data_IF_055310349781
#
_entry.id   IF_055310349781
#
_cell.length_a   1.000
_cell.length_b   1.000
_cell.length_c   1.000
_cell.angle_alpha   90.00
_cell.angle_beta   90.00
_cell.angle_gamma   90.00
#
_symmetry.space_group_name_H-M   'P 1'
#
loop_
_entity.id
_entity.type
_entity.pdbx_description
1 polymer ?
#
# COMPACT_ATOMS: atom_id res chain seq x y z
N UNK A 1 -11.34 20.11 -6.13
CA UNK A 1 -12.07 19.49 -6.89
C UNK A 1 -11.86 17.73 -6.31
N UNK A 2 -12.24 16.94 -5.06
CA UNK A 2 -12.21 15.68 -4.71
C UNK A 2 -11.80 14.98 -6.39
N UNK A 3 -11.18 14.16 -6.42
CA UNK A 3 -11.08 13.03 -7.72
C UNK A 3 -12.10 11.77 -6.94
N UNK A 4 -13.05 11.32 -7.38
CA UNK A 4 -13.88 10.61 -7.04
C UNK A 4 -13.02 9.25 -7.45
N UNK A 5 -12.69 8.65 -6.64
CA UNK A 5 -11.83 7.26 -6.61
C UNK A 5 -12.88 6.20 -7.42
N UNK A 6 -13.83 6.30 -7.77
CA UNK A 6 -15.15 5.33 -8.60
C UNK A 6 -14.24 4.06 -9.75
N UNK A 7 -13.32 4.89 -9.77
CA UNK A 7 -12.53 4.30 -11.14
C UNK A 7 -11.28 3.34 -10.45
N UNK A 8 -11.16 2.85 -8.80
CA UNK A 8 -10.43 2.95 -8.36
C UNK A 8 -10.31 1.28 -7.63
N UNK A 9 -9.78 0.56 -7.67
CA UNK A 9 -9.55 -0.78 -6.88
C UNK A 9 -8.83 -1.26 -5.86
N UNK A 10 -9.02 -1.27 -4.61
CA UNK A 10 -8.38 -1.58 -3.66
C UNK A 10 -7.96 -3.16 -3.50
N UNK A 11 -7.20 -3.50 -3.05
CA UNK A 11 -6.63 -4.81 -2.45
C UNK A 11 -6.01 -5.03 -1.71
N UNK A 12 -6.54 -6.22 -1.17
CA UNK A 12 -5.90 -6.33 0.23
C UNK A 12 -5.39 -7.35 0.40
N UNK A 13 -4.19 -7.95 0.34
CA UNK A 13 -3.05 -8.69 -0.12
C UNK A 13 -2.73 -9.72 1.13
N UNK A 14 -3.32 -9.33 2.69
CA UNK A 14 -2.58 -9.17 4.15
C UNK A 14 -3.57 -10.75 4.66
N UNK A 15 -3.28 -12.05 3.65
CA UNK A 15 -3.50 -13.19 3.88
C UNK A 15 -3.50 -13.79 5.72
N UNK A 16 -4.92 -13.82 6.30
CA UNK A 16 -4.83 -14.05 7.63
C UNK A 16 -5.07 -12.70 8.56
N UNK A 17 -5.14 -11.36 8.03
CA UNK A 17 -5.23 -10.35 8.29
C UNK A 17 -6.18 -9.22 8.33
N UNK A 18 -7.36 -9.79 7.45
CA UNK A 18 -8.40 -8.74 6.89
C UNK A 18 -9.28 -7.94 7.85
N UNK A 19 -7.92 -7.15 7.82
CA UNK A 19 -8.13 -5.71 8.52
C UNK A 19 -8.95 -4.25 7.79
N UNK A 20 -8.52 -4.69 6.50
CA UNK A 20 -9.23 -3.56 5.70
C UNK A 20 -10.60 -3.48 5.47
N UNK A 21 -11.29 -4.40 5.38
CA UNK A 21 -12.96 -4.80 5.39
C UNK A 21 -13.31 -3.80 6.33
N UNK A 22 -12.95 -4.00 7.51
CA UNK A 22 -13.84 -3.46 8.77
C UNK A 22 -13.35 -1.89 8.25
N UNK A 23 -12.74 -1.18 7.72
CA UNK A 23 -11.74 -0.15 7.57
C UNK A 23 -12.82 0.70 6.43
N UNK A 24 -12.89 -0.20 5.31
CA UNK A 24 -13.70 0.32 4.30
C UNK A 24 -14.94 0.18 4.56
N UNK A 25 -15.81 -0.80 5.69
CA UNK A 25 -17.18 -1.03 5.70
C UNK A 25 -17.50 -2.21 4.86
N UNK A 26 -17.06 -3.02 4.20
CA UNK A 26 -17.28 -4.09 3.48
C UNK A 26 -16.96 -5.29 4.45
N UNK A 27 -17.66 -5.83 4.99
CA UNK A 27 -17.63 -6.81 5.97
C UNK A 27 -18.53 -8.32 5.36
N UNK A 28 -19.06 -8.23 4.71
CA UNK A 28 -19.67 -9.70 4.31
C UNK A 28 -19.09 -10.05 2.60
N UNK A 29 -18.20 -10.37 2.65
CA UNK A 29 -18.01 -11.29 1.31
C UNK A 29 -17.34 -12.33 1.80
N UNK A 30 -17.58 -13.52 1.23
CA UNK A 30 -17.27 -15.12 0.75
C UNK A 30 -16.23 -15.20 0.51
N UNK A 31 -16.08 -14.87 -1.23
CA UNK A 31 -15.03 -14.60 -1.67
C UNK A 31 -13.76 -13.65 -0.90
N UNK A 32 -12.39 -14.10 -1.90
CA UNK A 32 -11.20 -13.33 -0.92
C UNK A 32 -10.20 -13.38 -2.09
N UNK A 33 -9.13 -12.43 -1.83
CA UNK A 33 -7.79 -12.69 -2.76
C UNK A 33 -7.37 -14.17 -3.54
N UNK A 34 -8.03 -15.21 -3.02
CA UNK A 34 -7.47 -16.25 -3.35
C UNK A 34 -8.22 -16.57 -4.14
N UNK A 35 -9.35 -16.48 -4.28
CA UNK A 35 -10.54 -17.22 -5.19
C UNK A 35 -10.70 -15.62 -6.52
N UNK A 36 -10.17 -15.07 -6.22
CA UNK A 36 -9.95 -13.77 -7.33
C UNK A 36 -8.81 -14.80 -8.39
N UNK A 37 -7.88 -15.49 -7.86
CA UNK A 37 -6.93 -16.48 -9.16
C UNK A 37 -7.66 -17.36 -9.74
N UNK A 38 -9.01 -18.04 -9.43
CA UNK A 38 -9.78 -18.72 -10.48
C UNK A 38 -10.89 -18.07 -10.90
N UNK A 39 -11.24 -17.20 -9.98
CA UNK A 39 -13.19 -16.75 -10.24
C UNK A 39 -12.97 -14.81 -11.04
N UNK A 40 -11.96 -14.43 -10.90
CA UNK A 40 -11.60 -12.88 -11.21
C UNK A 40 -12.36 -11.71 -10.75
N UNK A 41 -13.45 -10.94 -12.10
CA UNK A 41 -14.13 -10.17 -11.29
C UNK A 41 -14.82 -10.38 -10.74
N UNK A 42 -15.66 -11.71 -10.41
CA UNK A 42 -16.42 -11.89 -9.36
C UNK A 42 -16.31 -11.70 -7.76
N UNK A 43 -15.09 -11.65 -7.42
CA UNK A 43 -14.99 -11.76 -6.16
C UNK A 43 -15.05 -9.97 -5.64
N UNK A 44 -14.97 -9.16 -6.72
CA UNK A 44 -14.70 -7.54 -6.66
C UNK A 44 -16.07 -7.10 -5.54
N UNK A 45 -16.00 -6.43 -4.65
CA UNK A 45 -16.52 -5.98 -3.98
C UNK A 45 -16.91 -4.31 -4.45
N UNK A 46 -18.11 -4.02 -4.89
CA UNK A 46 -18.38 -2.16 -5.49
C UNK A 46 -18.73 -1.76 -4.20
N UNK A 47 -18.62 -1.08 -3.96
CA UNK A 47 -18.70 0.33 -3.09
C UNK A 47 -18.73 1.32 -3.72
N UNK A 48 -19.17 2.67 -3.26
CA UNK A 48 -19.50 3.76 -3.84
C UNK A 48 -18.25 4.55 -4.04
N UNK A 49 -17.50 4.39 -3.64
CA UNK A 49 -16.11 5.30 -3.52
C UNK A 49 -14.91 4.81 -4.24
N UNK A 50 -14.86 3.01 -3.59
CA UNK A 50 -13.54 2.26 -4.66
C UNK A 50 -14.24 0.90 -4.64
N UNK A 51 -13.94 0.12 -6.07
CA UNK A 51 -14.39 -1.07 -5.53
C UNK A 51 -13.18 -2.21 -4.85
N UNK A 52 -13.40 -3.11 -4.10
CA UNK A 52 -12.66 -4.14 -3.16
C UNK A 52 -12.42 -5.17 -2.99
N UNK A 53 -10.66 -5.64 -3.44
CA UNK A 53 -10.59 -7.26 -3.51
C UNK A 53 -10.23 -7.47 -1.44
N UNK A 54 -11.13 -8.46 -1.31
CA UNK A 54 -11.20 -8.95 0.09
C UNK A 54 -9.67 -9.63 0.34
N UNK A 55 -9.13 -9.62 1.53
CA UNK A 55 -7.89 -10.28 1.50
C UNK A 55 -8.52 -11.86 2.54
N UNK A 56 -7.66 -13.16 2.15
CA UNK A 56 -7.84 -14.22 3.06
C UNK A 56 -7.90 -14.43 4.24
N UNK A 57 -9.47 -14.89 4.77
CA UNK A 57 -8.65 -15.55 6.28
C UNK A 57 -7.61 -16.21 6.79
N UNK A 58 -7.31 -17.49 5.50
CA UNK A 58 -6.31 -18.32 5.48
C UNK A 58 -5.18 -17.59 6.21
N UNK A 59 -3.85 -17.77 6.59
CA UNK A 59 -2.64 -17.53 7.05
C UNK A 59 -1.50 -18.57 6.11
N UNK A 60 -2.63 -19.37 4.99
CA UNK A 60 -1.72 -20.13 4.35
C UNK A 60 -1.38 -19.21 2.94
N UNK A 61 0.39 -19.10 2.19
CA UNK A 61 -0.01 -18.56 1.75
C UNK A 61 1.27 -19.41 0.31
N UNK A 62 1.20 -20.20 0.77
CA UNK A 62 2.30 -21.44 0.11
C UNK A 62 1.92 -21.41 -1.14
N UNK A 63 0.76 -21.30 -1.44
CA UNK A 63 0.17 -21.35 -2.60
C UNK A 63 -0.41 -19.88 -4.02
N UNK A 64 -0.36 -18.68 -3.21
CA UNK A 64 -0.13 -17.38 -4.17
C UNK A 64 0.31 -17.46 -5.40
N UNK A 65 -0.42 -17.57 -5.97
CA UNK A 65 0.33 -17.69 -7.80
C UNK A 65 0.38 -15.70 -8.42
N UNK A 66 1.28 -15.13 -7.63
CA UNK A 66 1.31 -13.81 -8.00
C UNK A 66 1.27 -13.19 -9.35
N UNK A 67 1.63 -14.55 -10.43
CA UNK A 67 1.75 -14.05 -11.92
C UNK A 67 0.42 -14.12 -12.59
N UNK A 68 -0.47 -15.29 -11.91
CA UNK A 68 -2.07 -15.25 -12.43
C UNK A 68 -2.70 -14.01 -11.85
N UNK A 69 -2.13 -14.07 -10.87
CA UNK A 69 -3.20 -12.29 -9.79
C UNK A 69 -2.99 -11.52 -10.43
N UNK A 70 -1.30 -11.13 -11.04
CA UNK A 70 -0.94 -9.98 -12.46
C UNK A 70 -1.89 -9.60 -13.43
N UNK A 71 -1.40 -11.11 -13.95
CA UNK A 71 -2.39 -11.06 -15.05
C UNK A 71 -3.69 -11.04 -15.28
N UNK A 72 -4.33 -11.41 -14.38
CA UNK A 72 -5.82 -10.90 -14.07
C UNK A 72 -5.87 -9.45 -13.41
N UNK A 73 -5.55 -8.77 -12.99
CA UNK A 73 -5.68 -7.36 -12.50
C UNK A 73 -5.19 -6.75 -13.98
N UNK A 74 -4.11 -7.10 -15.09
CA UNK A 74 -4.17 -6.40 -15.85
C UNK A 74 -5.58 -6.50 -17.14
N UNK A 75 -6.18 -7.55 -16.72
CA UNK A 75 -7.63 -7.25 -17.96
C UNK A 75 -8.26 -6.41 -16.70
N UNK A 76 -8.52 -6.08 -16.09
CA UNK A 76 -9.22 -5.02 -15.03
C UNK A 76 -9.22 -3.42 -15.54
N UNK A 77 -10.31 -2.66 -15.94
CA UNK A 77 -10.12 -1.31 -16.58
C UNK A 77 -9.96 -0.33 -15.31
N UNK A 78 -9.90 -0.73 -14.36
CA UNK A 78 -9.41 0.67 -13.18
C UNK A 78 -8.12 1.19 -13.52
N UNK A 79 -8.61 2.67 -13.25
CA UNK A 79 -7.42 3.53 -13.88
C UNK A 79 -6.75 3.44 -12.43
N UNK A 80 -6.85 3.24 -11.44
CA UNK A 80 -5.95 2.98 -10.15
C UNK A 80 -6.48 1.84 -9.07
N UNK A 81 -5.20 0.78 -9.24
CA UNK A 81 -5.40 -0.16 -8.83
C UNK A 81 -4.18 0.00 -7.22
N UNK A 82 -4.81 -0.10 -6.49
CA UNK A 82 -3.91 -0.74 -5.14
C UNK A 82 -3.61 -1.59 -4.25
N UNK A 83 -2.94 -2.27 -4.04
CA UNK A 83 -2.35 -3.36 -3.35
C UNK A 83 -1.59 -2.86 -1.96
N UNK A 84 -2.54 -3.50 -0.94
CA UNK A 84 -2.22 -3.07 0.56
C UNK A 84 -1.44 -4.52 0.76
N UNK A 85 0.09 -4.44 0.84
CA UNK A 85 1.05 -5.39 1.26
C UNK A 85 1.55 -5.85 2.64
N UNK A 86 1.47 -6.45 3.23
CA UNK A 86 2.09 -7.06 4.71
C UNK A 86 3.45 -6.52 4.74
N UNK A 87 4.26 -6.70 5.62
CA UNK A 87 5.04 -6.40 5.77
C UNK A 87 6.23 -7.22 6.45
N UNK A 88 6.25 -8.25 5.19
CA UNK A 88 7.07 -9.28 5.14
C UNK A 88 7.89 -9.35 3.70
N UNK A 89 9.43 -9.48 3.70
CA UNK A 89 10.51 -9.43 2.82
C UNK A 89 10.03 -10.05 1.65
N UNK A 90 9.73 -11.38 2.42
CA UNK A 90 9.44 -12.04 1.05
C UNK A 90 8.32 -11.83 0.14
N UNK A 91 7.08 -11.37 0.64
CA UNK A 91 5.84 -10.81 0.03
C UNK A 91 6.09 -9.33 -0.60
N UNK A 92 6.35 -8.64 -0.08
CA UNK A 92 7.22 -7.56 -0.97
C UNK A 92 8.03 -8.21 -2.14
N UNK A 93 8.58 -8.89 -1.89
CA UNK A 93 9.88 -9.29 -3.04
C UNK A 93 8.68 -9.87 -4.40
N UNK A 94 7.87 -10.83 -4.09
CA UNK A 94 6.99 -11.34 -5.01
C UNK A 94 6.21 -10.16 -5.90
N UNK A 95 5.67 -8.74 -5.12
CA UNK A 95 4.71 -7.87 -5.61
C UNK A 95 5.49 -7.37 -6.18
N UNK A 96 6.83 -6.86 -5.94
CA UNK A 96 7.97 -6.19 -5.96
C UNK A 96 8.01 -6.22 -8.06
N UNK A 97 7.83 -7.06 -8.19
CA UNK A 97 7.99 -7.44 -10.16
C UNK A 97 7.08 -7.04 -10.61
N UNK A 98 5.82 -6.55 -10.09
CA UNK A 98 4.42 -6.01 -10.77
C UNK A 98 3.69 -4.65 -10.74
N UNK A 99 4.71 -3.85 -9.75
CA UNK A 99 4.76 -2.74 -9.21
C UNK A 99 5.15 -1.58 -10.30
N UNK A 100 4.34 -0.51 -10.23
CA UNK A 100 4.52 0.28 -11.00
C UNK A 100 5.05 1.80 -10.13
N UNK A 101 4.50 1.49 -8.82
CA UNK A 101 4.88 3.00 -7.52
C UNK A 101 4.78 2.14 -6.67
N UNK A 102 5.49 2.44 -5.61
CA UNK A 102 5.64 2.18 -3.76
C UNK A 102 5.57 3.24 -3.23
N UNK A 103 5.09 3.19 -2.06
CA UNK A 103 4.72 4.13 -0.73
C UNK A 103 5.01 3.32 0.23
N UNK A 104 5.73 3.83 1.03
CA UNK A 104 5.92 3.36 2.42
C UNK A 104 5.64 4.36 3.37
N UNK A 105 5.11 3.82 4.29
CA UNK A 105 4.82 4.75 5.52
C UNK A 105 5.85 3.70 7.20
N UNK A 106 6.64 4.93 7.08
CA UNK A 106 7.78 4.67 8.16
C UNK A 106 7.21 5.61 9.33
N UNK A 107 8.27 5.56 10.36
CA UNK A 107 8.49 6.06 11.55
C UNK A 107 10.06 6.27 11.92
N UNK A 108 10.10 7.48 12.90
CA UNK A 108 11.59 7.49 13.29
C UNK A 108 11.92 7.01 14.23
N UNK A 109 12.13 5.51 13.76
CA UNK A 109 12.25 4.61 15.38
C UNK A 109 13.38 3.81 14.33
N UNK A 110 14.05 3.55 15.02
CA UNK A 110 15.23 2.41 14.55
C UNK A 110 14.68 0.90 13.88
N UNK A 111 13.73 0.73 14.16
CA UNK A 111 12.94 -0.59 14.03
C UNK A 111 12.35 -0.26 12.26
N UNK A 112 11.61 0.83 12.54
CA UNK A 112 11.11 1.13 10.82
C UNK A 112 12.02 1.79 10.02
N UNK A 113 13.09 2.22 9.98
CA UNK A 113 14.06 2.75 9.43
C UNK A 113 14.52 1.74 9.16
N UNK A 114 15.18 0.81 9.47
CA UNK A 114 16.00 -0.55 9.27
C UNK A 114 15.50 -1.34 8.01
N UNK A 115 13.96 -1.68 8.68
CA UNK A 115 12.74 -1.88 7.78
C UNK A 115 12.55 -1.26 6.22
N UNK A 116 12.38 0.08 6.20
CA UNK A 116 12.34 0.73 5.22
C UNK A 116 13.64 0.71 4.43
N UNK A 117 14.99 0.44 5.04
CA UNK A 117 16.17 0.74 4.33
C UNK A 117 16.46 -0.83 3.37
N UNK A 118 16.10 -1.91 4.52
CA UNK A 118 15.68 -2.92 3.63
C UNK A 118 15.21 -3.06 2.22
N UNK A 119 13.61 -2.46 2.23
CA UNK A 119 12.77 -2.68 1.16
C UNK A 119 13.92 -1.98 0.22
N UNK A 120 14.22 -0.66 0.47
CA UNK A 120 14.80 -0.06 -0.64
C UNK A 120 16.12 -0.17 -1.28
N UNK A 121 16.64 -1.09 -0.46
CA UNK A 121 17.89 -2.22 -0.60
C UNK A 121 17.45 -3.31 -1.92
N UNK A 122 16.26 -3.96 -1.62
CA UNK A 122 15.74 -4.94 -2.11
C UNK A 122 15.31 -4.48 -3.95
N UNK A 123 15.03 -2.98 -3.96
CA UNK A 123 14.29 -2.27 -4.95
C UNK A 123 15.68 -2.11 -6.29
N UNK A 124 16.73 -1.44 -5.34
CA UNK A 124 18.02 -1.53 -5.89
C UNK A 124 18.36 -2.53 -6.61
N UNK A 125 18.60 -3.82 -5.96
CA UNK A 125 19.33 -5.10 -6.16
C UNK A 125 18.39 -5.65 -7.51
N UNK A 126 17.06 -5.28 -7.57
CA UNK A 126 16.24 -5.87 -8.83
C UNK A 126 16.05 -4.97 -9.97
N UNK A 127 17.05 -3.71 -9.75
CA UNK A 127 17.15 -2.63 -10.97
C UNK A 127 15.81 -2.08 -11.05
N UNK A 128 14.54 -2.31 -10.42
CA UNK A 128 13.27 -1.73 -10.91
C UNK A 128 13.44 -0.08 -10.79
N UNK A 129 12.78 0.47 -11.53
CA UNK A 129 12.39 2.03 -11.86
C UNK A 129 11.03 2.05 -11.14
N UNK A 130 11.10 1.59 -9.84
CA UNK A 130 9.85 2.30 -9.49
C UNK A 130 9.91 3.09 -8.35
N UNK A 131 9.50 4.17 -8.87
CA UNK A 131 9.00 5.57 -8.05
C UNK A 131 8.57 4.69 -7.05
N UNK A 132 9.24 5.61 -5.67
CA UNK A 132 9.23 5.59 -4.27
C UNK A 132 8.64 6.28 -3.40
N UNK A 133 8.25 6.50 -2.92
CA UNK A 133 7.32 7.39 -1.53
C UNK A 133 7.54 6.55 -0.70
N UNK A 134 8.08 7.72 0.70
CA UNK A 134 8.17 7.44 1.96
C UNK A 134 8.10 8.11 2.47
N UNK A 135 6.63 8.20 3.55
CA UNK A 135 5.95 8.75 4.01
C UNK A 135 6.47 8.57 5.96
N UNK A 136 6.85 9.57 6.40
CA UNK A 136 6.98 9.80 7.89
C UNK A 136 6.01 10.12 8.52
N UNK A 137 5.36 9.27 9.10
CA UNK A 137 4.04 9.08 9.91
C UNK A 137 3.83 9.80 11.09
N UNK A 138 4.87 10.15 11.87
CA UNK A 138 5.17 11.14 12.46
C UNK A 138 5.07 12.60 12.38
N UNK A 139 4.55 13.63 13.58
CA UNK A 139 4.82 14.47 13.11
C UNK A 139 6.40 14.76 13.10
N UNK A 140 7.17 14.83 12.00
CA UNK A 140 8.82 15.72 12.24
C UNK A 140 9.20 17.60 11.68
N UNK A 141 9.03 18.09 12.30
CA UNK A 141 8.90 19.59 11.68
C UNK A 141 10.63 19.35 11.37
N UNK A 142 11.68 18.62 11.85
CA UNK A 142 12.99 18.74 11.65
C UNK A 142 13.38 17.36 11.12
N UNK A 143 13.10 17.04 9.95
CA UNK A 143 13.32 15.86 9.51
C UNK A 143 14.40 16.42 9.03
N UNK A 144 15.65 16.28 9.27
CA UNK A 144 17.20 16.17 8.33
C UNK A 144 17.76 14.83 7.45
N UNK A 145 17.85 14.93 6.12
CA UNK A 145 18.16 13.69 5.36
C UNK A 145 19.58 13.63 5.47
N UNK A 146 21.01 14.69 5.79
CA UNK A 146 22.07 14.45 6.27
C UNK A 146 22.23 13.89 7.70
N UNK A 147 21.60 13.16 8.48
CA UNK A 147 21.95 12.22 9.20
C UNK A 147 22.00 10.91 8.93
N UNK A 148 22.99 10.51 9.67
CA UNK A 148 23.71 9.22 9.27
C UNK A 148 22.16 8.42 8.86
N UNK A 149 21.13 7.80 10.16
CA UNK A 149 20.39 7.08 10.06
C UNK A 149 19.06 7.34 9.34
N UNK A 150 19.49 8.32 8.36
CA UNK A 150 18.64 8.60 7.14
C UNK A 150 19.43 8.70 5.61
N UNK A 151 20.60 9.15 5.88
CA UNK A 151 21.41 9.18 4.46
C UNK A 151 20.77 7.64 3.52
N UNK A 152 20.69 6.46 4.25
CA UNK A 152 19.85 5.47 3.05
C UNK A 152 18.45 6.42 2.25
N UNK A 153 17.98 6.91 2.50
CA UNK A 153 16.91 7.49 1.89
C UNK A 153 17.32 8.49 0.47
N UNK A 154 18.75 8.79 0.30
CA UNK A 154 19.43 9.79 -0.49
C UNK A 154 19.11 8.92 -1.98
N UNK A 155 17.94 8.46 -2.38
CA UNK A 155 18.49 7.64 -3.69
C UNK A 155 17.68 8.22 -4.88
N UNK A 156 17.93 8.66 -6.17
CA UNK A 156 17.35 8.86 -7.36
C UNK A 156 16.09 8.45 -7.37
N UNK A 157 15.46 7.96 -7.16
CA UNK A 157 13.88 6.89 -7.22
C UNK A 157 12.95 7.31 -5.54
N UNK A 158 13.56 7.65 -4.83
CA UNK A 158 13.40 7.93 -3.40
C UNK A 158 12.74 9.52 -3.23
N UNK A 159 11.62 9.75 -3.43
CA UNK A 159 11.04 10.77 -2.78
C UNK A 159 10.34 11.00 -1.20
N UNK A 160 10.88 11.58 -0.27
CA UNK A 160 11.00 11.48 1.04
C UNK A 160 9.81 12.82 1.56
N UNK A 161 8.25 12.32 1.90
CA UNK A 161 7.36 13.50 2.15
C UNK A 161 7.31 13.93 3.61
N UNK A 162 7.54 14.62 4.20
CA UNK A 162 7.33 15.09 5.19
C UNK A 162 5.49 15.35 5.74
N UNK A 163 5.51 14.48 6.68
CA UNK A 163 3.65 14.26 6.88
C UNK A 163 3.18 15.76 7.32
N UNK A 164 4.19 16.83 7.75
CA UNK A 164 3.14 18.22 8.19
C UNK A 164 1.27 18.07 7.60
N UNK A 165 1.74 18.11 6.54
CA UNK A 165 0.29 18.07 5.68
C UNK A 165 -0.91 16.86 5.88
N UNK A 166 -0.09 15.94 5.14
CA UNK A 166 -0.39 14.57 5.24
C UNK A 166 -1.25 14.42 6.67
N UNK A 167 -0.67 14.37 7.71
CA UNK A 167 -1.17 13.92 8.98
C UNK A 167 -2.37 14.77 9.45
N UNK A 168 -3.13 16.15 8.74
CA UNK A 168 -4.25 16.68 9.09
C UNK A 168 -4.88 15.53 8.61
N UNK A 169 -4.98 14.96 7.25
CA UNK A 169 -5.47 14.09 6.87
C UNK A 169 -5.71 12.81 6.77
N UNK A 170 -4.84 12.26 7.58
CA UNK A 170 -4.45 10.92 8.35
C UNK A 170 -4.78 10.96 10.05
N UNK A 171 -5.16 12.24 10.78
CA UNK A 171 -5.47 12.41 12.57
C UNK A 171 -7.08 12.61 12.18
N UNK A 172 -7.39 13.70 11.52
CA UNK A 172 -8.52 13.91 11.78
C UNK A 172 -9.64 13.49 11.34
N UNK A 173 -9.67 12.06 11.88
CA UNK A 173 -10.92 11.50 11.16
C UNK A 173 -11.19 10.31 10.00
N UNK A 174 -10.79 8.78 10.42
CA UNK A 174 -11.85 7.98 9.72
C UNK A 174 -11.84 7.94 8.14
N UNK A 175 -10.82 9.05 7.05
CA UNK A 175 -11.23 8.57 5.72
C UNK A 175 -10.41 8.41 5.26
N UNK A 176 -10.52 6.69 5.09
CA UNK A 176 -9.63 6.33 4.57
C UNK A 176 -9.73 6.38 2.97
N UNK A 177 -10.66 6.92 2.26
CA UNK A 177 -10.92 7.24 1.22
C UNK A 177 -9.89 8.81 0.79
N UNK A 178 -10.26 9.58 1.82
CA UNK A 178 -8.67 11.02 1.56
C UNK A 178 -7.15 10.36 1.66
N UNK A 179 -6.85 9.56 2.44
CA UNK A 179 -5.65 8.65 2.80
C UNK A 179 -5.90 8.22 1.01
N UNK A 180 -6.54 7.11 0.66
CA UNK A 180 -6.44 6.88 -0.97
C UNK A 180 -6.70 7.89 -1.99
N UNK A 181 -7.14 8.96 -1.94
CA UNK A 181 -6.90 10.34 -3.05
C UNK A 181 -5.48 11.11 -2.70
N UNK A 182 -5.38 11.08 -1.33
CA UNK A 182 -3.68 11.52 -1.37
C UNK A 182 -3.03 10.77 -1.86
N UNK A 183 -2.48 9.47 -1.64
CA UNK A 183 -1.75 9.19 -2.38
C UNK A 183 -1.93 8.67 -3.72
N UNK A 184 -3.28 8.21 -4.28
CA UNK A 184 -3.17 8.93 -6.13
C UNK A 184 -2.82 9.99 -6.33
N UNK A 185 -3.24 10.82 -5.84
CA UNK A 185 -2.31 11.93 -6.47
C UNK A 185 -0.83 12.16 -6.34
N UNK A 186 -0.24 11.41 -5.34
CA UNK A 186 1.08 11.72 -5.46
C UNK A 186 1.89 10.75 -6.71
N UNK A 187 1.36 10.15 -7.18
CA UNK A 187 1.15 8.68 -8.20
C UNK A 187 0.56 9.11 -9.74
N UNK A 188 0.11 10.62 -9.85
CA UNK A 188 -0.52 11.26 -10.95
C UNK A 188 0.94 11.58 -11.91
N UNK A 189 0.43 11.15 -12.88
CA UNK A 189 0.93 11.18 -14.41
C UNK A 189 2.18 10.22 -14.78
N UNK A 190 2.27 8.73 -13.85
CA UNK A 190 3.01 6.93 -13.92
C UNK A 190 1.16 6.19 -14.42
N UNK A 191 1.45 5.68 -15.83
CA UNK A 191 0.57 4.39 -16.16
C UNK A 191 0.62 3.46 -15.12
N UNK A 192 -0.38 3.29 -14.52
CA UNK A 192 -0.61 1.81 -13.26
C UNK A 192 -0.55 2.00 -12.13
N UNK A 193 -0.21 0.87 -11.62
CA UNK A 193 -0.97 0.43 -9.91
C UNK A 193 -0.06 1.18 -9.16
N UNK A 194 -0.62 1.76 -7.52
CA UNK A 194 -0.18 2.40 -6.96
C UNK A 194 -0.32 1.29 -5.63
N UNK A 195 0.91 1.33 -5.20
CA UNK A 195 0.85 0.35 -3.86
C UNK A 195 1.74 0.41 -2.72
N UNK A 196 0.98 -0.12 -1.29
CA UNK A 196 1.30 0.65 0.04
C UNK A 196 1.52 -0.52 0.83
N UNK A 197 2.81 -0.02 1.15
CA UNK A 197 3.11 -0.82 2.20
C UNK A 197 2.97 -0.57 3.27
N UNK A 198 1.77 -1.17 4.20
CA UNK A 198 1.23 -0.49 5.57
C UNK A 198 2.12 -0.97 6.75
N UNK A 199 2.88 0.10 7.55
CA UNK A 199 3.40 -0.62 8.92
C UNK A 199 2.17 -1.26 9.95
N UNK A 200 2.51 -1.92 10.39
CA UNK A 200 1.58 -3.17 11.86
C UNK A 200 1.79 -1.86 12.46
N UNK A 201 2.56 -1.48 12.84
CA UNK A 201 2.44 -0.30 14.05
C UNK A 201 1.18 0.48 14.28
N UNK A 202 0.86 1.49 12.48
CA UNK A 202 0.24 2.28 12.33
C UNK A 202 -1.69 2.13 12.84
N UNK A 203 -1.70 0.80 12.23
CA UNK A 203 -3.10 0.30 12.62
C UNK A 203 -2.99 -0.11 13.73
N UNK A 204 -2.48 -0.39 14.72
CA UNK A 204 -1.74 -0.28 16.55
C UNK A 204 -2.23 0.71 16.90
N UNK A 205 -1.75 1.67 16.18
CA UNK A 205 -1.61 3.44 16.72
C UNK A 205 -3.34 3.99 16.67
N UNK A 206 -3.61 4.27 15.54
CA UNK A 206 -4.83 4.51 14.69
C UNK A 206 -5.59 4.04 15.97
N UNK A 207 -6.07 2.88 16.00
CA UNK A 207 -6.83 1.96 16.89
C UNK A 207 -6.32 1.35 18.41
N UNK A 208 -5.38 2.54 19.19
CA UNK A 208 -5.45 2.03 20.59
C UNK A 208 -6.00 3.50 21.31
N UNK A 209 -7.32 3.11 21.85
CA UNK A 209 -7.88 3.56 22.75
C UNK A 209 -6.87 4.57 24.23
#
# INVERSE_FOLDING_TARGET
MSKNLKNSLLVDSYNGFRNLDILTGITDSIYDINDFLTMGEDVIRKNQNFDYIPASYSKEVSDFDFKIFNQKLNELTYENVVISIPLFMEYINNYLNYLSGLVIFTHKDNLSLRNTEKILLSLVKKRKLTKTYVIFTDLIEDLNLEDEDLKFLQKPNVQVIKSGKIREDFLNDRDFIKVMESLTRLMEGEEGQINFIKNKSIIERIFKK
#
